data_IF_512479506610
#
_entry.id   IF_512479506610
#
_cell.length_a   1.000
_cell.length_b   1.000
_cell.length_c   1.000
_cell.angle_alpha   90.00
_cell.angle_beta   90.00
_cell.angle_gamma   90.00
#
_symmetry.space_group_name_H-M   'P 1'
#
loop_
_entity.id
_entity.type
_entity.pdbx_description
1 polymer ?
#
# COMPACT_ATOMS: atom_id res chain seq x y z
N UNK A 1 7.10 -0.07 -1.50
CA UNK A 1 6.85 0.17 -3.11
C UNK A 1 8.66 -0.40 -3.61
N UNK A 2 8.25 -1.01 -4.69
CA UNK A 2 9.83 -1.88 -5.26
C UNK A 2 10.25 -0.28 -6.35
N UNK A 3 11.32 -0.04 -6.25
CA UNK A 3 12.19 0.80 -6.78
C UNK A 3 12.70 0.16 -8.32
N UNK A 4 12.62 1.40 -9.37
CA UNK A 4 12.75 1.14 -10.94
C UNK A 4 14.59 0.45 -11.06
N UNK A 5 15.20 -0.29 -9.69
CA UNK A 5 16.40 -1.12 -10.22
C UNK A 5 16.39 -2.38 -10.92
N UNK A 6 17.22 -2.86 -10.67
CA UNK A 6 16.78 -4.46 -11.43
C UNK A 6 16.17 -5.31 -10.55
N UNK A 7 15.07 -5.63 -10.38
CA UNK A 7 14.02 -6.45 -9.74
C UNK A 7 15.04 -8.02 -10.02
N UNK A 8 15.28 -8.70 -9.38
CA UNK A 8 15.95 -9.99 -9.59
C UNK A 8 14.46 -11.14 -10.03
N UNK A 9 15.06 -11.61 -11.24
CA UNK A 9 14.10 -12.89 -11.92
C UNK A 9 13.59 -13.88 -10.47
N UNK A 10 14.40 -14.01 -9.55
CA UNK A 10 14.19 -15.27 -8.94
C UNK A 10 13.18 -14.86 -7.62
N UNK A 11 12.64 -13.25 -7.65
CA UNK A 11 11.96 -12.57 -6.81
C UNK A 11 10.61 -12.69 -7.07
N UNK A 12 10.35 -12.79 -8.58
CA UNK A 12 9.12 -12.56 -9.19
C UNK A 12 8.31 -14.48 -9.20
N UNK A 13 9.68 -15.60 -9.66
CA UNK A 13 9.90 -17.11 -9.70
C UNK A 13 9.30 -17.45 -8.34
N UNK A 14 10.12 -16.69 -7.03
CA UNK A 14 10.03 -17.37 -5.86
C UNK A 14 8.44 -17.44 -5.18
N UNK A 15 7.49 -16.58 -5.96
CA UNK A 15 6.08 -16.10 -5.48
C UNK A 15 5.52 -17.25 -6.19
N UNK A 16 5.54 -18.13 -7.09
CA UNK A 16 4.88 -19.27 -7.41
C UNK A 16 5.53 -20.37 -7.94
N UNK A 17 7.11 -20.80 -7.53
CA UNK A 17 7.94 -21.63 -7.27
C UNK A 17 7.08 -22.95 -7.04
N UNK A 18 6.49 -23.03 -6.18
CA UNK A 18 5.99 -24.26 -5.59
C UNK A 18 4.66 -24.83 -6.86
N UNK A 19 3.58 -24.49 -7.15
CA UNK A 19 2.71 -24.11 -8.12
C UNK A 19 3.52 -24.47 -9.27
N UNK A 20 4.73 -23.97 -9.62
CA UNK A 20 5.18 -24.21 -11.34
C UNK A 20 5.94 -25.76 -11.17
N UNK A 21 6.47 -25.71 -9.96
CA UNK A 21 7.08 -27.30 -9.58
C UNK A 21 5.74 -28.31 -9.86
N UNK A 22 4.57 -28.62 -9.29
CA UNK A 22 3.42 -29.02 -9.33
C UNK A 22 2.74 -29.40 -10.06
N UNK A 23 3.08 -27.98 -11.11
CA UNK A 23 2.54 -28.02 -12.61
C UNK A 23 3.00 -28.92 -13.55
N UNK A 24 4.82 -28.64 -13.45
CA UNK A 24 5.52 -29.55 -13.88
C UNK A 24 5.64 -30.93 -14.11
N UNK A 25 5.53 -31.29 -12.65
CA UNK A 25 5.11 -32.66 -12.00
C UNK A 25 4.17 -33.12 -12.25
N UNK A 26 2.77 -32.44 -12.32
CA UNK A 26 1.46 -32.99 -12.69
C UNK A 26 1.49 -33.63 -14.34
N UNK A 27 1.81 -32.32 -15.36
CA UNK A 27 1.87 -32.58 -16.65
C UNK A 27 2.94 -33.69 -17.11
N UNK A 28 4.13 -33.91 -16.59
CA UNK A 28 4.78 -35.44 -16.73
C UNK A 28 4.34 -36.11 -16.60
N UNK A 29 3.28 -36.16 -15.38
CA UNK A 29 3.10 -37.39 -14.64
C UNK A 29 1.75 -37.58 -15.90
N UNK A 30 0.73 -36.33 -16.58
CA UNK A 30 -0.21 -36.96 -17.41
C UNK A 30 0.69 -37.35 -18.90
N UNK A 31 1.37 -36.98 -19.39
CA UNK A 31 2.10 -37.42 -20.31
C UNK A 31 2.54 -38.70 -20.28
N UNK A 32 3.62 -38.82 -19.34
CA UNK A 32 3.62 -40.41 -19.11
C UNK A 32 2.86 -41.01 -19.41
N UNK A 33 1.72 -41.26 -18.40
CA UNK A 33 0.49 -41.81 -18.14
C UNK A 33 0.08 -42.42 -19.53
N UNK A 34 -0.66 -40.83 -20.71
CA UNK A 34 -0.89 -41.07 -21.81
C UNK A 34 -0.51 -42.33 -23.06
N UNK A 35 1.26 -42.25 -22.18
CA UNK A 35 2.11 -42.98 -23.90
C UNK A 35 2.05 -44.04 -23.43
N UNK A 36 2.29 -44.81 -21.59
CA UNK A 36 2.50 -45.85 -21.27
C UNK A 36 0.96 -46.79 -21.36
N UNK A 37 -0.40 -46.14 -20.95
CA UNK A 37 -1.43 -46.52 -21.10
C UNK A 37 -2.30 -46.63 -22.33
N UNK A 38 -1.70 -45.95 -23.45
CA UNK A 38 -1.72 -45.44 -24.52
C UNK A 38 -3.55 -45.11 -24.44
N UNK A 39 -3.46 -44.21 -23.44
CA UNK A 39 -4.85 -43.61 -23.02
C UNK A 39 -5.21 -41.87 -24.58
N UNK A 40 -4.80 -41.88 -25.47
CA UNK A 40 -4.78 -40.96 -26.27
C UNK A 40 -6.26 -40.80 -26.50
N UNK A 41 -7.33 -41.41 -26.49
CA UNK A 41 -8.51 -41.22 -26.59
C UNK A 41 -8.85 -40.17 -25.38
N UNK A 42 -8.59 -40.09 -24.24
CA UNK A 42 -9.15 -39.06 -23.47
C UNK A 42 -8.63 -37.84 -24.09
N UNK A 43 -8.38 -37.55 -25.06
CA UNK A 43 -7.89 -35.76 -25.71
C UNK A 43 -9.45 -34.83 -25.25
N UNK A 44 -9.10 -34.23 -25.21
CA UNK A 44 -10.02 -33.00 -25.06
C UNK A 44 -9.77 -31.98 -26.40
N UNK A 45 -10.83 -31.95 -26.94
CA UNK A 45 -11.18 -30.32 -28.15
C UNK A 45 -10.16 -29.85 -27.71
N UNK A 46 -9.03 -28.64 -27.91
CA UNK A 46 -8.41 -27.63 -27.89
C UNK A 46 -8.96 -26.41 -27.60
N UNK A 47 -10.41 -26.28 -28.88
CA UNK A 47 -11.54 -25.65 -28.15
C UNK A 47 -11.85 -25.11 -27.03
N UNK A 48 -11.85 -26.17 -25.87
CA UNK A 48 -12.19 -26.29 -24.15
C UNK A 48 -11.68 -25.39 -23.69
N UNK A 49 -10.09 -25.50 -23.52
CA UNK A 49 -9.17 -24.80 -22.76
C UNK A 49 -9.19 -23.54 -23.81
N UNK A 50 -8.93 -23.38 -25.28
CA UNK A 50 -8.90 -22.24 -25.61
C UNK A 50 -10.02 -20.79 -25.20
N UNK A 51 -11.44 -21.84 -25.09
CA UNK A 51 -12.60 -20.81 -24.38
C UNK A 51 -12.14 -20.43 -23.33
N UNK A 52 -11.88 -21.13 -22.09
CA UNK A 52 -11.75 -21.32 -20.39
C UNK A 52 -10.64 -20.23 -20.94
N UNK A 53 -9.12 -20.03 -21.17
CA UNK A 53 -8.20 -19.61 -21.19
C UNK A 53 -8.47 -18.12 -21.74
N UNK A 54 -9.22 -18.02 -22.63
CA UNK A 54 -10.00 -16.65 -22.78
C UNK A 54 -10.84 -15.76 -21.76
N UNK A 55 -11.64 -16.61 -21.07
CA UNK A 55 -12.45 -15.84 -20.14
C UNK A 55 -11.66 -16.01 -18.88
N UNK A 56 -10.23 -16.92 -18.49
CA UNK A 56 -9.52 -16.27 -17.35
C UNK A 56 -9.27 -15.09 -17.72
N UNK A 57 -8.24 -15.19 -18.90
CA UNK A 57 -7.48 -13.57 -19.38
C UNK A 57 -8.36 -12.71 -18.92
N UNK A 58 -9.43 -12.52 -19.13
CA UNK A 58 -10.44 -11.56 -19.42
C UNK A 58 -10.85 -11.07 -17.80
N UNK A 59 -11.06 -12.11 -16.69
CA UNK A 59 -11.15 -11.98 -15.51
C UNK A 59 -10.14 -11.51 -15.04
N UNK A 60 -8.72 -12.10 -15.45
CA UNK A 60 -7.64 -11.76 -14.17
C UNK A 60 -7.44 -10.32 -15.00
N UNK A 61 -7.87 -9.77 -16.27
CA UNK A 61 -7.46 -8.66 -16.74
C UNK A 61 -8.41 -7.48 -15.75
N UNK A 62 -9.80 -7.66 -15.68
CA UNK A 62 -10.92 -7.29 -14.79
C UNK A 62 -10.09 -6.98 -13.38
N UNK A 63 -9.93 -8.25 -12.47
CA UNK A 63 -8.89 -8.32 -11.60
C UNK A 63 -7.81 -7.18 -11.03
N UNK A 64 -6.94 -7.42 -12.14
CA UNK A 64 -5.98 -6.69 -12.26
C UNK A 64 -6.08 -5.18 -12.05
N UNK A 65 -6.89 -4.83 -12.67
CA UNK A 65 -7.12 -3.15 -13.13
C UNK A 65 -7.72 -2.97 -11.57
N UNK A 66 -8.91 -3.72 -11.02
CA UNK A 66 -9.59 -3.37 -9.79
C UNK A 66 -8.45 -3.28 -8.42
N UNK A 67 -6.98 -3.88 -8.88
CA UNK A 67 -6.46 -4.30 -8.01
C UNK A 67 -5.71 -3.18 -7.79
N UNK A 68 -4.97 -2.50 -9.11
CA UNK A 68 -4.02 -1.59 -9.73
C UNK A 68 -4.66 -0.52 -9.11
N UNK A 69 -6.36 0.02 -8.64
CA UNK A 69 -6.80 1.20 -8.87
C UNK A 69 -6.97 1.37 -7.43
N UNK A 70 -7.15 0.49 -6.58
CA UNK A 70 -7.03 0.19 -5.67
C UNK A 70 -5.50 1.03 -4.38
N UNK A 71 -4.59 0.33 -5.32
CA UNK A 71 -2.87 0.91 -5.01
C UNK A 71 -2.75 2.10 -5.37
N UNK A 72 -3.41 2.66 -6.68
CA UNK A 72 -3.30 3.45 -7.03
C UNK A 72 -4.08 5.22 -6.47
N UNK A 73 -5.04 4.29 -5.48
CA UNK A 73 -5.97 5.50 -4.90
C UNK A 73 -5.15 5.92 -3.18
N UNK A 74 -4.36 4.85 -3.02
CA UNK A 74 -3.68 4.61 -1.75
C UNK A 74 -2.72 5.71 -1.97
N UNK A 75 -2.20 5.52 -2.85
CA UNK A 75 -1.05 6.56 -3.33
C UNK A 75 -1.33 7.70 -3.48
N UNK A 76 -2.31 8.41 -3.99
CA UNK A 76 -2.57 9.43 -4.30
C UNK A 76 -3.19 9.94 -3.32
N UNK A 77 -3.86 9.34 -2.06
CA UNK A 77 -4.29 10.22 -0.64
C UNK A 77 -3.13 10.28 -0.11
N UNK A 78 -1.78 9.50 0.11
CA UNK A 78 -0.78 10.11 0.83
C UNK A 78 -0.02 10.94 0.13
N UNK A 79 -0.19 11.28 -1.21
CA UNK A 79 0.28 12.36 -2.06
C UNK A 79 -0.26 13.30 -1.31
N UNK A 80 -1.57 13.58 -1.31
CA UNK A 80 -2.40 14.82 -0.55
C UNK A 80 -1.88 14.61 0.96
N UNK A 81 -1.73 13.67 1.52
CA UNK A 81 -1.03 14.08 2.93
C UNK A 81 0.38 14.47 2.90
N UNK A 82 1.20 14.33 1.83
CA UNK A 82 2.53 15.10 1.84
C UNK A 82 1.92 16.64 1.71
N UNK A 83 1.10 17.01 0.95
CA UNK A 83 0.72 18.52 0.15
C UNK A 83 0.08 19.29 1.28
N UNK A 84 -0.58 18.43 2.25
CA UNK A 84 -1.64 19.45 3.45
C UNK A 84 -0.63 19.09 4.85
N UNK A 85 0.33 18.42 4.81
CA UNK A 85 1.12 18.68 6.07
C UNK A 85 2.17 19.80 5.37
N UNK A 86 2.26 19.73 4.31
CA UNK A 86 3.42 21.63 3.60
C UNK A 86 2.59 22.24 3.92
N UNK A 87 0.99 23.10 3.67
CA UNK A 87 0.14 23.59 3.24
C UNK A 87 0.02 23.87 5.58
N UNK A 88 -0.20 23.34 6.07
CA UNK A 88 -0.52 23.45 7.94
C UNK A 88 0.67 23.77 8.12
N UNK A 89 1.76 23.43 7.93
CA UNK A 89 3.38 23.87 8.45
C UNK A 89 3.85 25.64 7.89
N UNK A 90 3.26 25.54 6.60
CA UNK A 90 3.52 26.71 5.83
C UNK A 90 2.09 28.44 6.47
N UNK A 91 1.17 27.62 6.61
CA UNK A 91 0.08 28.04 7.48
C UNK A 91 0.27 28.88 8.66
N UNK A 92 0.87 27.91 9.64
CA UNK A 92 1.53 28.04 11.07
C UNK A 92 2.45 29.08 10.75
N UNK A 93 3.71 28.85 9.80
CA UNK A 93 4.75 29.45 10.13
C UNK A 93 4.25 31.34 9.52
N UNK A 94 3.78 31.21 8.25
CA UNK A 94 3.49 32.33 7.75
C UNK A 94 2.06 33.62 8.29
N UNK A 95 1.13 32.50 8.74
CA UNK A 95 -0.32 33.20 9.48
C UNK A 95 0.23 33.94 10.97
N UNK A 96 0.61 33.38 12.18
CA UNK A 96 0.71 33.59 13.06
C UNK A 96 1.58 34.92 13.30
N UNK A 97 0.58 35.82 13.72
CA UNK A 97 1.79 37.24 14.14
C UNK A 97 1.40 36.96 15.99
N UNK A 98 2.72 37.80 16.20
CA UNK A 98 2.46 37.99 17.96
C UNK A 98 3.27 39.45 17.96
N UNK A 99 2.75 40.32 18.87
CA UNK A 99 3.22 41.16 19.32
C UNK A 99 3.43 41.03 20.49
N UNK A 100 3.86 40.32 21.28
CA UNK A 100 4.83 40.00 22.49
C UNK A 100 5.98 38.64 22.16
N UNK A 101 6.71 38.09 23.25
CA UNK A 101 8.00 37.46 23.04
C UNK A 101 7.55 36.55 21.44
N UNK A 102 8.92 36.35 20.46
CA UNK A 102 9.05 35.27 19.69
C UNK A 102 8.88 33.83 19.96
N UNK A 103 9.73 33.80 20.98
CA UNK A 103 9.59 32.44 21.64
C UNK A 103 8.93 31.79 22.04
N UNK A 104 7.58 32.00 22.64
CA UNK A 104 6.26 31.39 22.81
C UNK A 104 5.95 30.58 21.65
N UNK A 105 5.81 31.71 20.76
CA UNK A 105 5.20 31.43 19.10
C UNK A 105 5.97 30.33 18.28
N UNK A 106 6.99 30.52 18.27
CA UNK A 106 8.44 29.54 18.42
C UNK A 106 8.07 28.04 19.04
N UNK A 107 8.16 28.21 19.91
CA UNK A 107 7.81 26.77 20.86
C UNK A 107 6.47 25.88 20.50
N UNK A 108 5.39 27.09 20.01
CA UNK A 108 3.64 26.81 19.60
C UNK A 108 3.94 25.67 18.28
N UNK A 109 4.67 26.89 17.22
CA UNK A 109 4.67 26.44 16.09
C UNK A 109 5.50 24.72 15.92
N UNK A 110 6.21 24.70 16.96
CA UNK A 110 7.45 23.71 16.92
C UNK A 110 6.65 22.74 17.12
N UNK A 111 6.03 22.90 18.64
CA UNK A 111 4.99 21.78 18.78
C UNK A 111 3.70 21.35 17.76
N UNK A 112 3.21 22.30 17.26
CA UNK A 112 2.28 21.56 16.22
C UNK A 112 2.94 20.95 14.86
N UNK A 113 3.91 21.58 14.41
CA UNK A 113 4.81 20.38 13.65
C UNK A 113 5.49 19.23 13.66
N UNK A 114 6.04 19.29 15.04
CA UNK A 114 6.47 18.26 15.31
C UNK A 114 5.15 16.93 15.31
N UNK A 115 4.11 17.30 16.18
CA UNK A 115 2.98 16.38 16.29
C UNK A 115 2.55 15.93 14.86
N UNK A 116 2.63 17.04 13.65
CA UNK A 116 2.10 16.56 12.30
C UNK A 116 2.95 15.67 11.61
N UNK A 117 4.12 15.47 12.33
CA UNK A 117 5.16 14.50 11.67
C UNK A 117 4.65 13.54 12.22
N UNK A 118 4.71 13.24 13.70
CA UNK A 118 4.46 11.83 14.70
C UNK A 118 3.01 11.84 14.03
N UNK A 119 2.20 12.44 13.73
CA UNK A 119 0.92 12.42 12.70
C UNK A 119 0.70 11.16 11.59
N UNK A 120 1.79 11.26 10.88
CA UNK A 120 2.36 10.85 9.59
C UNK A 120 3.07 9.67 9.64
N UNK A 121 3.55 9.22 10.80
CA UNK A 121 4.34 7.97 11.35
C UNK A 121 3.15 7.14 11.81
N UNK A 122 1.93 8.01 12.75
CA UNK A 122 1.29 6.72 13.38
C UNK A 122 0.13 6.61 12.57
N UNK A 123 -0.31 7.86 11.72
CA UNK A 123 -1.09 6.99 10.43
C UNK A 123 -0.43 5.50 9.91
N UNK A 124 0.84 5.82 9.48
CA UNK A 124 1.18 4.77 8.63
C UNK A 124 1.16 3.62 9.61
N UNK A 125 1.30 3.57 11.22
CA UNK A 125 1.60 2.21 11.62
C UNK A 125 0.17 1.54 11.44
N UNK A 126 -0.94 2.63 11.73
CA UNK A 126 -2.39 2.05 12.16
C UNK A 126 -2.63 1.38 10.87
N UNK A 127 -2.22 2.15 9.80
CA UNK A 127 -3.03 1.28 8.54
C UNK A 127 -2.05 -0.06 8.65
N UNK A 128 -0.81 -0.40 9.27
CA UNK A 128 -0.75 -1.70 9.03
C UNK A 128 -1.32 -2.71 10.19
N UNK A 129 -1.64 -1.90 11.24
CA UNK A 129 -1.94 -3.06 12.47
C UNK A 129 -1.21 -2.70 13.47
N UNK A 130 -0.13 -1.86 13.53
CA UNK A 130 1.05 -2.29 14.11
C UNK A 130 0.80 -1.06 15.45
N UNK A 131 1.36 -0.93 16.40
CA UNK A 131 1.46 -0.08 17.55
C UNK A 131 1.52 1.33 17.02
N UNK A 132 0.65 2.77 16.97
CA UNK A 132 0.74 3.58 16.34
C UNK A 132 1.01 4.92 17.46
N UNK A 133 1.62 4.30 18.08
CA UNK A 133 2.29 4.93 19.49
C UNK A 133 3.84 5.22 19.38
N UNK A 134 4.30 3.60 18.76
CA UNK A 134 5.40 3.43 18.42
C UNK A 134 6.76 5.04 18.25
N UNK A 135 6.82 5.40 18.85
CA UNK A 135 8.09 6.43 18.10
C UNK A 135 7.88 7.82 18.07
N UNK A 136 6.80 8.00 18.61
CA UNK A 136 5.65 9.12 19.01
C UNK A 136 6.41 10.18 19.73
N UNK A 137 7.04 9.48 21.02
CA UNK A 137 7.99 10.18 21.78
C UNK A 137 8.90 11.14 21.79
N UNK A 138 9.05 11.36 20.51
CA UNK A 138 10.37 11.78 19.63
C UNK A 138 9.73 13.21 19.28
N UNK A 139 8.31 13.47 19.28
CA UNK A 139 7.31 14.40 17.97
C UNK A 139 6.92 14.75 19.16
N UNK A 140 5.94 14.61 20.32
CA UNK A 140 5.13 14.98 21.21
C UNK A 140 5.65 15.11 22.81
N UNK A 141 5.03 15.65 22.98
CA UNK A 141 5.10 15.36 24.76
C UNK A 141 4.26 14.88 25.61
N UNK A 142 4.89 14.38 27.02
CA UNK A 142 4.57 12.91 27.54
C UNK A 142 2.87 13.53 28.25
N UNK A 143 2.87 14.46 28.16
CA UNK A 143 0.76 15.09 28.35
C UNK A 143 0.38 14.50 26.97
N UNK A 144 0.91 14.68 25.76
CA UNK A 144 0.21 14.13 25.04
C UNK A 144 0.18 12.74 24.62
N UNK A 145 1.23 12.40 24.26
CA UNK A 145 1.33 10.81 24.93
C UNK A 145 0.33 10.28 25.82
N UNK A 146 0.07 10.08 26.82
CA UNK A 146 -1.05 9.98 28.08
C UNK A 146 -2.37 10.27 27.20
N UNK A 147 -2.95 11.65 26.54
CA UNK A 147 -4.11 11.55 26.05
C UNK A 147 -4.30 10.66 24.69
N UNK A 148 -3.47 10.66 23.90
CA UNK A 148 -3.60 9.90 22.78
C UNK A 148 -3.57 8.33 23.01
N UNK A 149 -2.85 7.71 24.18
CA UNK A 149 -2.90 6.14 24.24
C UNK A 149 -4.12 5.82 24.92
N UNK A 150 -5.23 6.93 25.43
CA UNK A 150 -6.01 6.33 25.71
C UNK A 150 -7.52 6.25 24.51
N UNK A 151 -7.08 6.40 23.48
CA UNK A 151 -7.82 6.18 22.06
C UNK A 151 -7.68 4.91 21.34
N UNK A 152 -8.70 4.53 20.57
CA UNK A 152 -8.86 3.59 19.64
C UNK A 152 -7.53 3.92 18.79
N UNK A 153 -8.32 5.19 18.06
CA UNK A 153 -7.99 5.64 16.80
C UNK A 153 -6.84 6.90 17.21
N UNK A 154 -5.39 6.66 17.27
CA UNK A 154 -4.33 7.27 17.86
C UNK A 154 -4.08 8.35 16.52
N UNK A 155 -4.43 8.51 15.03
CA UNK A 155 -4.17 9.52 14.34
C UNK A 155 -5.05 10.58 14.62
N UNK A 156 -6.67 10.27 15.05
CA UNK A 156 -7.54 10.96 14.84
C UNK A 156 -6.90 11.51 16.25
N UNK A 157 -7.07 11.30 17.72
CA UNK A 157 -6.71 11.83 18.31
C UNK A 157 -5.28 12.95 18.31
N UNK A 158 -4.62 12.93 17.33
CA UNK A 158 -3.95 13.63 17.47
C UNK A 158 -3.86 14.77 16.50
N UNK A 159 -5.10 14.58 15.50
CA UNK A 159 -5.32 15.70 14.73
C UNK A 159 -6.38 16.97 16.06
N UNK A 160 -7.63 16.12 16.64
CA UNK A 160 -7.70 16.69 18.21
C UNK A 160 -7.50 17.29 18.86
N UNK A 161 -6.09 16.83 19.23
CA UNK A 161 -5.16 17.88 19.55
C UNK A 161 -4.13 19.13 18.52
N UNK A 162 -4.36 18.87 17.79
CA UNK A 162 -4.32 20.17 16.76
C UNK A 162 -5.17 21.25 16.27
N UNK A 163 -6.41 21.02 17.09
CA UNK A 163 -7.69 21.53 16.86
C UNK A 163 -8.21 22.01 18.14
N UNK A 164 -7.71 21.73 19.27
CA UNK A 164 -7.56 21.85 20.39
C UNK A 164 -6.62 23.36 20.98
N UNK A 165 -5.26 22.98 19.89
CA UNK A 165 -3.88 24.18 19.97
C UNK A 165 -4.82 24.80 19.51
N UNK A 166 -5.81 25.38 18.25
CA UNK A 166 -5.68 26.02 17.15
C UNK A 166 -7.03 27.08 17.72
N UNK A 167 -7.23 26.09 18.62
CA UNK A 167 -8.52 27.21 19.43
C UNK A 167 -7.62 27.92 20.36
N UNK A 168 -6.60 27.49 21.38
CA UNK A 168 -5.98 28.43 21.94
C UNK A 168 -4.75 29.73 21.06
N UNK A 169 -4.47 29.22 20.03
CA UNK A 169 -3.52 30.10 19.12
C UNK A 169 -4.53 31.52 18.53
N UNK A 170 -5.83 31.56 18.55
CA UNK A 170 -7.45 32.48 18.46
C UNK A 170 -7.46 32.77 19.84
N UNK A 171 -7.64 32.22 21.01
CA UNK A 171 -7.92 32.91 22.24
C UNK A 171 -6.58 33.73 22.91
N UNK A 172 -5.42 33.49 22.39
CA UNK A 172 -4.06 34.08 22.53
C UNK A 172 -3.96 35.42 21.54
N UNK A 173 -4.89 35.42 20.61
CA UNK A 173 -4.62 36.68 19.28
C UNK A 173 -3.63 36.41 18.25
N UNK A 174 -2.59 34.97 18.73
CA UNK A 174 -1.73 34.51 17.56
C UNK A 174 -2.09 34.62 16.20
N UNK A 175 -3.65 34.05 15.98
CA UNK A 175 -4.43 34.04 14.82
C UNK A 175 -6.08 34.79 14.77
N UNK A 176 -6.00 35.48 14.13
CA UNK A 176 -7.91 35.48 13.62
C UNK A 176 -8.64 34.70 13.15
N UNK A 177 -10.00 34.84 13.47
CA UNK A 177 -10.69 33.63 12.80
C UNK A 177 -10.92 33.49 11.50
N UNK A 178 -10.72 34.40 10.47
CA UNK A 178 -10.86 33.80 9.31
C UNK A 178 -9.01 33.04 8.88
N UNK A 179 -8.03 32.68 9.95
CA UNK A 179 -6.99 32.22 9.48
C UNK A 179 -7.17 30.59 10.48
N UNK A 180 -8.30 30.97 11.62
CA UNK A 180 -8.31 29.44 12.07
C UNK A 180 -8.97 28.52 11.00
N UNK A 181 -10.56 29.38 10.26
CA UNK A 181 -10.86 28.30 9.24
C UNK A 181 -10.22 27.99 8.08
N UNK A 182 -8.69 28.72 7.37
CA UNK A 182 -8.34 28.02 6.55
C UNK A 182 -7.15 27.04 7.52
N UNK A 183 -6.88 27.17 8.66
CA UNK A 183 -5.94 26.32 8.76
C UNK A 183 -7.01 24.66 9.05
N UNK A 184 -8.07 24.96 10.14
CA UNK A 184 -8.92 23.83 10.20
C UNK A 184 -9.25 23.02 8.55
N UNK A 185 -9.53 23.96 7.85
CA UNK A 185 -10.22 23.50 7.00
C UNK A 185 -8.90 22.64 5.94
N UNK A 186 -7.38 22.60 6.53
CA UNK A 186 -6.30 22.13 6.48
C UNK A 186 -6.59 20.62 7.21
N UNK A 187 -6.89 20.38 8.31
CA UNK A 187 -6.78 19.63 9.55
C UNK A 187 -8.05 18.63 8.96
N UNK A 188 -9.39 19.17 8.23
CA UNK A 188 -10.27 18.52 8.05
C UNK A 188 -10.01 17.70 6.13
N UNK A 189 -8.86 18.57 5.41
CA UNK A 189 -8.68 17.39 4.40
C UNK A 189 -7.73 16.32 4.97
N UNK A 190 -6.61 16.24 6.11
CA UNK A 190 -5.32 15.41 6.82
C UNK A 190 -6.85 14.16 7.18
N UNK A 191 -8.23 14.71 7.87
CA UNK A 191 -8.79 13.40 8.14
C UNK A 191 -9.96 13.41 7.57
N UNK A 192 -10.23 13.59 6.42
CA UNK A 192 -10.67 13.13 5.00
C UNK A 192 -9.78 11.96 4.41
N UNK A 193 -8.51 12.58 3.85
CA UNK A 193 -7.34 11.65 3.60
C UNK A 193 -7.09 9.95 4.55
N UNK A 194 -7.32 10.44 5.81
CA UNK A 194 -7.21 9.22 7.09
C UNK A 194 -7.98 8.68 7.00
N UNK A 195 -9.54 9.12 6.62
CA UNK A 195 -10.78 8.34 6.53
C UNK A 195 -10.50 7.65 5.16
N UNK A 196 -10.38 8.18 4.04
CA UNK A 196 -10.11 7.44 2.41
C UNK A 196 -8.87 6.37 3.30
N UNK A 197 -7.68 6.22 3.57
CA UNK A 197 -6.88 5.32 3.84
C UNK A 197 -7.71 4.14 4.77
N UNK A 198 -8.30 4.78 5.60
CA UNK A 198 -8.88 3.96 6.33
C UNK A 198 -10.23 2.66 5.77
N UNK A 199 -10.71 3.33 5.04
CA UNK A 199 -11.70 2.78 3.78
C UNK A 199 -11.00 1.67 2.99
N UNK A 200 -9.51 2.27 2.31
CA UNK A 200 -9.17 1.65 1.22
C UNK A 200 -8.62 -0.34 2.83
N UNK A 201 -8.46 0.16 3.72
CA UNK A 201 -7.74 -0.57 4.84
C UNK A 201 -8.98 -1.57 5.18
N UNK A 202 -10.17 -1.16 5.57
CA UNK A 202 -10.95 -2.19 6.01
C UNK A 202 -12.48 -2.75 5.02
N UNK A 203 -12.18 -1.91 4.26
CA UNK A 203 -13.48 -2.81 3.17
C UNK A 203 -12.40 -3.57 2.47
N UNK A 204 -12.70 -5.13 2.43
CA UNK A 204 -12.46 -6.29 1.69
C UNK A 204 -12.83 -6.65 0.63
N UNK A 205 -12.03 -7.04 -0.12
CA UNK A 205 -12.05 -7.19 -1.72
C UNK A 205 -13.22 -8.22 -1.48
N UNK A 206 -13.65 -8.35 -2.42
CA UNK A 206 -14.96 -9.53 -2.32
C UNK A 206 -13.94 -10.72 -2.26
N UNK A 207 -13.94 -11.55 -1.34
CA UNK A 207 -13.05 -12.60 -1.32
C UNK A 207 -13.75 -13.81 -2.41
N UNK A 208 -15.23 -14.08 -2.60
CA UNK A 208 -15.91 -14.77 -3.30
C UNK A 208 -15.28 -14.72 -4.33
N UNK A 209 -15.40 -13.02 -5.43
CA UNK A 209 -14.88 -13.04 -6.61
C UNK A 209 -13.33 -13.40 -6.83
N UNK A 210 -12.73 -13.51 -5.71
CA UNK A 210 -10.84 -13.85 -5.48
C UNK A 210 -10.91 -15.36 -5.97
N UNK A 211 -11.86 -16.34 -4.74
CA UNK A 211 -11.79 -17.44 -4.95
C UNK A 211 -12.08 -18.57 -6.04
N UNK A 212 -13.30 -17.89 -7.16
CA UNK A 212 -13.96 -18.08 -8.24
C UNK A 212 -13.36 -17.74 -9.83
N UNK A 213 -12.10 -17.05 -9.50
CA UNK A 213 -11.00 -16.81 -10.30
C UNK A 213 -9.85 -17.75 -9.97
N UNK A 214 -9.72 -17.95 -8.87
CA UNK A 214 -8.51 -19.03 -8.23
C UNK A 214 -8.98 -20.52 -8.56
N UNK A 215 -10.23 -20.80 -8.59
CA UNK A 215 -10.87 -22.21 -8.86
C UNK A 215 -10.83 -22.24 -10.49
N UNK A 216 -11.53 -21.37 -11.04
CA UNK A 216 -11.17 -20.78 -12.92
C UNK A 216 -10.11 -21.34 -13.50
N UNK A 217 -8.93 -20.77 -12.91
CA UNK A 217 -7.54 -20.88 -13.25
C UNK A 217 -6.63 -22.27 -12.90
N UNK A 218 -7.02 -22.96 -11.62
CA UNK A 218 -7.10 -24.03 -11.11
C UNK A 218 -7.06 -25.29 -12.21
N UNK A 219 -8.81 -24.93 -12.69
CA UNK A 219 -9.40 -25.76 -13.39
C UNK A 219 -9.18 -25.58 -15.00
N UNK A 220 -8.75 -24.66 -15.39
CA UNK A 220 -7.87 -24.21 -17.16
C UNK A 220 -6.70 -25.31 -16.97
N UNK A 221 -5.76 -24.98 -15.88
CA UNK A 221 -4.26 -25.42 -16.11
C UNK A 221 -4.42 -27.17 -15.94
N UNK A 222 -5.54 -27.33 -15.25
CA UNK A 222 -5.87 -29.02 -15.05
C UNK A 222 -6.52 -29.62 -16.35
N UNK A 223 -7.09 -28.83 -16.94
CA UNK A 223 -7.42 -29.66 -18.60
C UNK A 223 -6.34 -28.84 -19.52
N UNK A 224 -5.47 -28.30 -19.18
CA UNK A 224 -4.95 -27.61 -20.84
C UNK A 224 -3.85 -28.67 -21.20
N UNK A 225 -3.37 -29.95 -20.16
CA UNK A 225 -2.33 -31.14 -20.99
C UNK A 225 -3.28 -31.99 -22.00
N UNK A 226 -4.65 -32.05 -21.46
CA UNK A 226 -4.99 -33.31 -22.31
C UNK A 226 -5.98 -32.21 -24.18
N UNK A 227 -5.83 -30.96 -23.66
CA UNK A 227 -5.91 -30.74 -25.02
C UNK A 227 -5.10 -30.26 -25.60
N UNK A 228 -3.96 -30.51 -25.44
CA UNK A 228 -2.05 -29.98 -26.03
C UNK A 228 -1.45 -31.29 -26.63
N UNK A 229 -1.67 -32.63 -25.40
CA UNK A 229 -0.75 -33.67 -25.80
C UNK A 229 -0.64 -34.03 -27.53
N UNK A 230 -1.56 -34.24 -27.91
CA UNK A 230 -1.94 -34.62 -29.55
C UNK A 230 -1.02 -33.87 -30.14
N UNK A 231 -0.81 -32.63 -30.09
CA UNK A 231 0.05 -31.82 -30.74
C UNK A 231 1.47 -31.37 -30.42
N UNK A 232 1.92 -31.23 -29.14
CA UNK A 232 3.20 -30.81 -28.94
C UNK A 232 4.02 -32.16 -28.26
N UNK A 233 3.46 -33.38 -28.30
CA UNK A 233 3.91 -34.37 -27.42
C UNK A 233 5.16 -33.78 -26.20
N UNK A 234 6.10 -34.00 -25.54
CA UNK A 234 6.50 -34.18 -24.99
C UNK A 234 7.26 -32.55 -24.79
N UNK A 235 7.25 -31.75 -25.62
CA UNK A 235 7.20 -30.03 -25.53
C UNK A 235 5.93 -29.45 -24.78
N UNK A 236 5.11 -30.73 -24.35
CA UNK A 236 3.82 -29.92 -23.70
C UNK A 236 4.24 -29.44 -21.97
N UNK A 237 5.24 -30.00 -21.87
CA UNK A 237 5.42 -29.81 -20.60
C UNK A 237 5.92 -28.96 -19.77
N UNK A 238 7.05 -28.37 -20.78
CA UNK A 238 7.74 -27.18 -20.58
C UNK A 238 6.55 -25.92 -20.80
N UNK A 239 5.71 -26.19 -21.91
CA UNK A 239 4.96 -25.24 -22.55
C UNK A 239 3.66 -24.66 -21.75
N UNK A 240 2.87 -25.95 -20.74
CA UNK A 240 2.13 -26.37 -20.53
C UNK A 240 2.51 -25.36 -19.01
N UNK A 241 3.26 -25.61 -18.53
CA UNK A 241 4.15 -24.76 -17.08
C UNK A 241 4.40 -23.27 -17.54
N UNK A 242 5.27 -22.70 -18.59
CA UNK A 242 5.12 -21.56 -19.14
C UNK A 242 3.76 -20.74 -18.84
N UNK A 243 2.99 -21.28 -19.51
CA UNK A 243 1.57 -21.05 -19.62
C UNK A 243 0.86 -20.52 -18.54
N UNK A 244 0.93 -21.41 -17.54
CA UNK A 244 0.24 -21.53 -16.68
C UNK A 244 1.13 -20.39 -15.32
N UNK A 245 2.13 -20.54 -15.80
CA UNK A 245 3.31 -19.50 -15.05
C UNK A 245 2.87 -17.89 -15.31
N UNK A 246 2.34 -17.66 -16.33
CA UNK A 246 2.30 -16.39 -16.46
C UNK A 246 0.77 -15.85 -16.20
N UNK A 247 -0.27 -16.98 -15.95
CA UNK A 247 -1.26 -16.81 -15.45
C UNK A 247 -1.63 -16.63 -14.01
N UNK A 248 -0.62 -17.78 -13.23
CA UNK A 248 -0.17 -17.41 -11.84
C UNK A 248 0.45 -16.12 -11.38
N UNK A 249 1.52 -15.24 -12.87
CA UNK A 249 2.12 -14.59 -11.54
C UNK A 249 1.77 -13.37 -11.71
N UNK A 250 0.16 -12.91 -12.87
CA UNK A 250 -0.99 -12.24 -12.93
C UNK A 250 -1.86 -11.62 -11.68
N UNK A 251 -2.71 -13.08 -11.22
CA UNK A 251 -2.92 -13.20 -10.80
C UNK A 251 -2.24 -12.92 -9.01
N UNK A 252 -1.10 -13.43 -8.77
CA UNK A 252 -0.27 -13.06 -7.81
C UNK A 252 -0.08 -11.47 -7.71
N UNK A 253 0.09 -11.05 -8.52
CA UNK A 253 -0.05 -9.57 -8.59
C UNK A 253 -1.27 -8.30 -8.31
N UNK A 254 -2.29 -9.44 -9.01
CA UNK A 254 -3.44 -8.72 -8.03
C UNK A 254 -3.53 -8.68 -7.16
N UNK A 255 -3.54 -9.87 -6.38
CA UNK A 255 -3.87 -10.47 -4.86
C UNK A 255 -2.83 -9.24 -3.92
N UNK A 256 -1.45 -9.13 -4.59
CA UNK A 256 -0.47 -8.22 -3.90
C UNK A 256 -0.92 -6.41 -3.77
N UNK A 257 -1.71 -6.12 -4.82
CA UNK A 257 -1.72 -5.09 -5.02
C UNK A 257 -3.21 -4.52 -4.42
N UNK A 258 -3.95 -5.23 -4.55
CA UNK A 258 -5.44 -5.36 -3.69
C UNK A 258 -5.68 -4.71 -2.35
N UNK A 259 -4.52 -5.19 -1.32
CA UNK A 259 -3.97 -4.46 -0.12
C UNK A 259 -3.09 -3.85 0.34
N UNK A 260 -2.63 -2.41 -0.11
CA UNK A 260 -1.65 -1.68 -0.36
C UNK A 260 -0.76 -1.16 0.98
N UNK A 261 -1.12 -1.84 2.00
CA UNK A 261 -0.86 -1.70 3.24
C UNK A 261 -0.56 -2.46 4.54
N UNK A 262 0.09 -3.46 3.54
CA UNK A 262 0.40 -4.83 4.50
C UNK A 262 1.89 -5.01 4.45
N UNK A 263 2.59 -3.70 4.60
CA UNK A 263 3.94 -3.77 4.69
C UNK A 263 4.81 -4.81 3.65
N UNK A 264 4.64 -4.68 2.31
CA UNK A 264 4.92 -5.78 1.68
C UNK A 264 5.70 -4.96 0.87
N UNK A 265 6.90 -5.16 -0.24
CA UNK A 265 7.78 -4.67 -1.03
C UNK A 265 6.84 -4.15 -2.54
N UNK A 266 5.40 -4.34 -2.79
CA UNK A 266 4.56 -3.60 -3.61
C UNK A 266 3.83 -2.41 -2.91
N UNK A 267 3.87 -2.56 -2.14
CA UNK A 267 3.14 -1.91 -1.06
C UNK A 267 2.99 0.17 -1.02
N UNK A 268 2.11 0.60 -0.45
CA UNK A 268 2.58 2.28 -0.19
C UNK A 268 3.64 2.43 0.32
N UNK A 269 4.88 3.27 0.33
CA UNK A 269 6.05 2.92 0.92
C UNK A 269 5.43 4.00 1.97
N UNK A 270 4.61 4.21 2.92
CA UNK A 270 4.39 4.84 3.88
C UNK A 270 5.36 5.51 5.44
N UNK A 271 6.34 4.71 5.24
CA UNK A 271 7.32 5.34 6.15
C UNK A 271 8.57 6.20 5.53
N UNK A 272 8.77 5.68 4.26
CA UNK A 272 9.82 6.49 3.18
C UNK A 272 8.68 7.76 3.12
N UNK A 273 7.57 7.66 3.40
CA UNK A 273 6.42 8.78 2.66
C UNK A 273 6.61 9.80 4.05
N UNK A 274 6.20 9.23 4.76
CA UNK A 274 6.39 9.65 6.43
C UNK A 274 7.87 10.53 6.79
N UNK A 275 8.75 9.96 6.31
CA UNK A 275 10.33 10.52 6.53
C UNK A 275 10.07 11.46 5.63
N UNK A 276 9.74 11.61 4.38
CA UNK A 276 10.07 12.84 3.44
C UNK A 276 9.21 13.95 3.34
N UNK A 277 7.89 13.78 4.59
CA UNK A 277 7.45 14.39 5.26
C UNK A 277 8.32 15.04 6.42
N UNK A 278 8.50 14.73 7.12
CA UNK A 278 9.52 15.37 8.45
C UNK A 278 10.71 15.64 7.77
N UNK A 279 11.42 15.24 6.99
CA UNK A 279 12.12 15.67 6.00
C UNK A 279 12.02 17.98 5.77
N UNK A 280 10.43 17.67 4.93
CA UNK A 280 9.90 18.69 4.75
C UNK A 280 9.96 19.89 5.74
N UNK A 281 9.15 19.36 6.59
CA UNK A 281 8.85 20.00 7.64
C UNK A 281 10.09 20.77 8.29
N UNK A 282 10.79 19.51 8.70
CA UNK A 282 12.49 20.54 9.77
C UNK A 282 13.09 21.09 9.02
N UNK A 283 12.85 21.23 7.40
CA UNK A 283 13.87 22.19 6.60
C UNK A 283 12.65 23.31 6.68
N UNK A 284 11.36 23.39 6.46
CA UNK A 284 10.45 24.90 6.19
C UNK A 284 10.90 25.45 7.86
N UNK A 285 10.71 24.45 9.07
CA UNK A 285 11.56 25.27 9.94
C UNK A 285 13.05 25.44 10.44
N UNK A 286 13.56 25.53 9.41
CA UNK A 286 15.10 25.57 9.27
C UNK A 286 15.96 24.98 10.17
N UNK A 287 15.22 23.69 10.87
CA UNK A 287 16.62 22.82 11.43
C UNK A 287 17.35 22.48 10.98
N UNK A 288 18.40 22.26 11.80
CA UNK A 288 20.01 21.31 11.21
C UNK A 288 19.72 20.43 11.25
N UNK A 289 19.14 19.41 12.09
CA UNK A 289 19.27 18.21 11.67
C UNK A 289 18.58 17.45 11.15
N UNK A 290 18.52 17.05 10.03
CA UNK A 290 17.62 16.91 9.15
C UNK A 290 17.91 14.76 9.24
N UNK A 291 16.65 14.02 9.27
CA UNK A 291 16.85 12.48 9.46
C UNK A 291 17.79 12.25 8.32
N UNK A 292 18.67 11.58 8.17
CA UNK A 292 19.25 10.82 7.39
C UNK A 292 18.37 9.97 5.97
N UNK A 293 18.38 9.81 4.76
CA UNK A 293 17.48 9.43 4.08
C UNK A 293 18.45 7.84 4.21
N UNK A 294 17.37 6.85 4.46
CA UNK A 294 18.24 5.87 4.22
C UNK A 294 18.37 5.21 2.94
N UNK A 295 19.88 4.65 3.52
CA UNK A 295 20.25 3.71 2.22
C UNK A 295 19.38 2.36 1.55
N UNK A 296 19.13 3.14 0.10
CA UNK A 296 18.56 1.88 -0.45
C UNK A 296 19.46 0.36 -0.30
N UNK A 297 19.26 -0.02 0.35
CA UNK A 297 20.22 -1.34 0.41
C UNK A 297 19.17 -2.62 -0.07
N UNK A 298 17.97 -2.41 -0.82
CA UNK A 298 17.48 -3.37 -1.20
C UNK A 298 16.48 -2.58 -2.75
N UNK A 299 16.08 -3.61 -3.36
CA UNK A 299 14.88 -3.22 -4.93
C UNK A 299 13.77 -2.53 -4.47
N UNK A 300 13.27 -2.49 -3.22
CA UNK A 300 11.74 -1.61 -2.47
C UNK A 300 12.69 -0.26 -1.12
N UNK A 301 11.03 0.19 -0.92
CA UNK A 301 11.10 0.75 0.27
C UNK A 301 10.07 0.49 0.78
N UNK A 302 9.78 0.86 1.64
CA UNK A 302 8.55 0.63 3.27
C UNK A 302 7.81 2.31 3.41
#
# INVERSE_FOLDING_TARGET
MLLNGRIPITYILNKIKFEVLCIAIYTALIWFAMIQFDLKHISIPLGVPTILGTIISLLLAFRSNQAYDRWWEARIIWGAVVNDSRTFTRQLLCFMKTPYAEENKMEFQNKMINRQIGWSYSLGQSLRGLDATAGLDKYISKKEMAFVSGHDNIPYALLNLHAKDLRLAVEEGWINEFQQVEIDQTLTRLCDSMGKCERIKNTIFPATYSMYIHFALYFFILLLPFGVIEYVGIVEIPLVTVLASFFLLIERMAVHLQDPFENKPTDTPMSSIALTIERNLKQMMQSQELPLKPEVKSYYIL
#
